data_IF_079742268191
#
_entry.id   IF_079742268191
#
_cell.length_a   1.000
_cell.length_b   1.000
_cell.length_c   1.000
_cell.angle_alpha   90.00
_cell.angle_beta   90.00
_cell.angle_gamma   90.00
#
_symmetry.space_group_name_H-M   'P 1'
#
loop_
_entity.id
_entity.type
_entity.pdbx_description
1 polymer ?
#
# COMPACT_ATOMS: atom_id res chain seq x y z
N UNK A 1 -24.44 -26.91 14.97
CA UNK A 1 -24.58 -27.54 13.54
C UNK A 1 -24.12 -26.40 12.85
N UNK A 2 -24.83 -24.58 13.01
CA UNK A 2 -24.55 -23.78 12.30
C UNK A 2 -22.68 -22.92 12.14
N UNK A 3 -22.29 -23.69 13.82
CA UNK A 3 -20.93 -22.79 13.91
C UNK A 3 -19.99 -23.97 12.74
N UNK A 4 -20.32 -25.08 12.47
CA UNK A 4 -19.44 -25.99 12.24
C UNK A 4 -19.27 -25.76 10.54
N UNK A 5 -20.54 -25.66 10.32
CA UNK A 5 -21.29 -25.37 8.40
C UNK A 5 -20.24 -23.73 8.22
N UNK A 6 -20.59 -22.84 9.33
CA UNK A 6 -19.47 -21.77 9.07
C UNK A 6 -18.30 -21.92 8.53
N UNK A 7 -17.33 -23.22 10.05
CA UNK A 7 -16.47 -22.88 9.46
C UNK A 7 -15.54 -24.12 8.39
N UNK A 8 -16.47 -24.82 8.27
CA UNK A 8 -15.99 -25.75 6.73
C UNK A 8 -16.08 -24.35 5.61
N UNK A 9 -17.70 -23.96 5.53
CA UNK A 9 -17.24 -22.24 4.53
C UNK A 9 -16.05 -21.65 4.27
N UNK A 10 -15.89 -21.18 5.61
CA UNK A 10 -14.49 -20.19 5.57
C UNK A 10 -13.01 -21.33 5.60
N UNK A 11 -13.24 -22.53 6.21
CA UNK A 11 -12.04 -23.34 5.14
C UNK A 11 -11.55 -23.23 3.77
N UNK A 12 -12.86 -23.57 3.10
CA UNK A 12 -13.01 -23.65 1.54
C UNK A 12 -12.61 -22.52 1.05
N UNK A 13 -13.38 -21.36 1.45
CA UNK A 13 -12.82 -20.21 1.04
C UNK A 13 -11.47 -19.92 1.44
N UNK A 14 -11.21 -20.20 1.91
CA UNK A 14 -9.44 -20.18 2.76
C UNK A 14 -8.49 -20.73 1.39
N UNK A 15 -8.94 -22.02 1.26
CA UNK A 15 -8.18 -23.01 0.27
C UNK A 15 -8.28 -22.46 -1.14
N UNK A 16 -9.79 -21.89 -1.55
CA UNK A 16 -10.16 -21.13 -2.94
C UNK A 16 -8.93 -20.53 -3.08
N UNK A 17 -8.87 -19.02 -2.51
CA UNK A 17 -7.80 -18.35 -2.00
C UNK A 17 -6.54 -18.65 -2.34
N UNK A 18 -6.41 -19.98 -2.08
CA UNK A 18 -4.76 -20.18 -1.42
C UNK A 18 -4.48 -20.58 -3.31
N UNK A 19 -5.84 -21.33 -3.85
CA UNK A 19 -5.37 -22.08 -4.86
C UNK A 19 -5.61 -20.82 -6.21
N UNK A 20 -6.67 -19.67 -5.91
CA UNK A 20 -5.84 -18.62 -7.10
C UNK A 20 -5.10 -17.89 -6.86
N UNK A 21 -3.81 -18.06 -5.62
CA UNK A 21 -2.54 -17.16 -5.52
C UNK A 21 -1.89 -18.23 -6.40
N UNK A 22 -1.75 -19.58 -6.40
CA UNK A 22 -1.07 -20.57 -7.39
C UNK A 22 -1.32 -20.01 -8.93
N UNK A 23 -2.37 -19.48 -8.73
CA UNK A 23 -3.27 -19.41 -10.20
C UNK A 23 -3.15 -18.25 -10.87
N UNK A 24 -2.82 -17.13 -9.51
CA UNK A 24 -2.45 -15.44 -10.32
C UNK A 24 -1.63 -15.12 -11.04
N UNK A 25 -0.79 -16.19 -11.13
CA UNK A 25 0.21 -16.30 -12.10
C UNK A 25 -0.24 -16.09 -13.59
N UNK A 26 -1.30 -16.85 -14.20
CA UNK A 26 -2.05 -17.21 -15.54
C UNK A 26 -2.73 -15.82 -15.78
N UNK A 27 -3.15 -15.04 -14.52
CA UNK A 27 -4.41 -13.73 -14.42
C UNK A 27 -3.60 -12.59 -13.71
N UNK A 28 -2.31 -12.09 -14.48
CA UNK A 28 -1.84 -11.01 -13.89
C UNK A 28 -3.14 -9.70 -13.77
N UNK A 29 -3.73 -9.12 -14.56
CA UNK A 29 -4.82 -8.61 -14.96
C UNK A 29 -5.34 -8.25 -13.12
N UNK A 30 -5.75 -9.60 -12.54
CA UNK A 30 -6.70 -9.72 -11.28
C UNK A 30 -5.76 -10.47 -10.56
N UNK A 31 -4.35 -10.61 -10.06
CA UNK A 31 -3.72 -10.89 -9.35
C UNK A 31 -3.59 -9.78 -8.17
N UNK A 32 -3.47 -8.70 -8.64
CA UNK A 32 -3.65 -7.40 -7.36
C UNK A 32 -4.90 -7.90 -6.44
N UNK A 33 -6.07 -7.91 -7.07
CA UNK A 33 -7.40 -7.97 -6.23
C UNK A 33 -7.10 -9.19 -5.43
N UNK A 34 -6.51 -10.30 -6.02
CA UNK A 34 -5.79 -11.93 -5.01
C UNK A 34 -5.66 -11.63 -3.69
N UNK A 35 -4.18 -10.74 -4.04
CA UNK A 35 -2.98 -10.67 -3.19
C UNK A 35 -4.16 -10.07 -2.25
N UNK A 36 -4.43 -8.64 -2.48
CA UNK A 36 -4.85 -7.35 -1.42
C UNK A 36 -6.42 -8.17 -0.83
N UNK A 37 -6.89 -9.28 -1.54
CA UNK A 37 -7.94 -10.40 -0.84
C UNK A 37 -6.93 -11.10 0.26
N UNK A 38 -6.06 -11.86 0.40
CA UNK A 38 -5.45 -12.46 0.99
C UNK A 38 -5.11 -12.07 2.09
N UNK A 39 -4.42 -10.53 1.88
CA UNK A 39 -3.90 -9.74 2.73
C UNK A 39 -5.24 -9.10 3.68
N UNK A 40 -6.29 -8.64 3.59
CA UNK A 40 -7.64 -8.42 4.10
C UNK A 40 -8.32 -9.78 5.28
N UNK A 41 -8.23 -11.10 4.47
CA UNK A 41 -8.69 -11.75 5.39
C UNK A 41 -7.47 -11.99 6.15
N UNK A 42 -6.34 -12.36 6.55
CA UNK A 42 -5.28 -12.09 7.31
C UNK A 42 -5.31 -10.95 7.90
N UNK A 43 -5.38 -9.71 8.02
CA UNK A 43 -5.73 -9.05 8.65
C UNK A 43 -7.07 -8.67 9.63
N UNK A 44 -7.66 -9.68 9.21
CA UNK A 44 -9.42 -9.10 10.09
C UNK A 44 -9.68 -10.81 10.80
N UNK A 45 -8.90 -12.03 10.31
CA UNK A 45 -8.99 -13.10 11.01
C UNK A 45 -8.08 -13.97 11.50
N UNK A 46 -7.14 -13.78 12.85
CA UNK A 46 -5.93 -14.20 13.23
C UNK A 46 -6.04 -15.76 12.80
N UNK A 47 -7.36 -16.52 12.98
CA UNK A 47 -6.87 -17.88 12.46
C UNK A 47 -7.18 -18.15 10.74
N UNK A 48 -7.41 -17.24 9.96
CA UNK A 48 -6.72 -17.71 8.62
C UNK A 48 -5.25 -17.10 8.51
N UNK A 49 -4.74 -16.36 9.14
CA UNK A 49 -3.73 -16.13 8.96
C UNK A 49 -2.79 -17.11 9.61
N UNK A 50 -3.05 -17.86 10.80
CA UNK A 50 -2.60 -18.84 11.04
C UNK A 50 -2.12 -20.12 10.21
N UNK A 51 -3.41 -20.57 9.81
CA UNK A 51 -3.87 -21.33 8.42
C UNK A 51 -2.85 -21.49 7.43
N UNK A 52 -3.13 -19.74 6.92
CA UNK A 52 -1.81 -19.35 5.95
C UNK A 52 -0.57 -19.83 6.03
N UNK A 53 0.17 -19.44 7.36
CA UNK A 53 1.65 -19.17 7.30
C UNK A 53 2.00 -20.79 7.80
N UNK A 54 1.22 -21.46 8.62
CA UNK A 54 0.92 -23.18 8.20
C UNK A 54 1.03 -23.72 6.90
N UNK A 55 0.48 -22.95 5.79
CA UNK A 55 0.86 -23.55 4.74
C UNK A 55 2.07 -23.12 3.60
N UNK A 56 2.70 -22.23 4.26
CA UNK A 56 3.76 -21.47 3.58
C UNK A 56 3.74 -20.61 2.32
N UNK A 57 2.41 -19.98 2.93
CA UNK A 57 1.65 -18.56 2.22
C UNK A 57 3.23 -17.28 2.01
N UNK A 58 3.40 -16.94 3.09
CA UNK A 58 4.50 -15.99 2.90
C UNK A 58 5.61 -16.06 2.15
N UNK A 59 5.84 -17.46 2.28
CA UNK A 59 6.96 -17.76 1.35
C UNK A 59 6.67 -18.06 -0.10
N UNK A 60 5.45 -18.28 -0.72
CA UNK A 60 4.95 -18.15 -1.96
C UNK A 60 4.98 -17.30 -2.65
N UNK A 61 3.97 -16.20 -1.57
CA UNK A 61 4.57 -14.85 -1.95
C UNK A 61 5.87 -14.26 -1.89
N UNK A 62 6.61 -14.27 -1.30
CA UNK A 62 7.49 -13.98 -1.13
C UNK A 62 8.16 -14.76 -2.82
N UNK A 63 8.51 -15.38 -3.08
CA UNK A 63 8.84 -16.17 -4.44
C UNK A 63 8.17 -15.88 -5.76
N UNK A 64 6.99 -15.75 -5.45
CA UNK A 64 6.06 -14.42 -6.49
C UNK A 64 7.11 -13.09 -6.66
N UNK A 65 7.15 -12.32 -5.41
CA UNK A 65 7.81 -10.62 -5.82
C UNK A 65 9.45 -11.05 -6.14
N UNK A 66 9.89 -12.24 -5.50
CA UNK A 66 11.56 -12.19 -5.66
C UNK A 66 12.24 -13.18 -7.20
N UNK A 67 11.34 -13.91 -7.80
CA UNK A 67 11.46 -14.65 -9.14
C UNK A 67 13.10 -14.71 -9.22
N UNK A 68 13.97 -14.23 -10.41
CA UNK A 68 15.22 -14.23 -10.83
C UNK A 68 16.18 -13.75 -10.22
N UNK A 69 15.09 -12.88 -9.21
CA UNK A 69 15.93 -11.50 -7.92
C UNK A 69 16.37 -11.91 -6.88
N UNK A 70 15.95 -13.47 -6.93
CA UNK A 70 16.17 -14.36 -5.34
C UNK A 70 17.88 -14.56 -5.52
N UNK A 71 18.74 -13.72 -4.50
CA UNK A 71 19.73 -14.68 -4.16
C UNK A 71 19.66 -16.07 -4.48
N UNK A 72 20.50 -16.60 -5.06
CA UNK A 72 20.91 -18.30 -5.43
C UNK A 72 20.31 -19.19 -4.00
N UNK A 73 20.74 -18.88 -2.80
CA UNK A 73 20.04 -19.68 -1.81
C UNK A 73 18.70 -19.47 -0.87
N UNK A 74 18.21 -18.58 -1.63
CA UNK A 74 17.00 -18.17 -1.13
C UNK A 74 15.85 -18.50 -2.41
N UNK A 75 16.61 -18.43 -3.48
CA UNK A 75 15.58 -19.53 -4.64
C UNK A 75 16.04 -21.00 -4.45
N UNK A 76 17.02 -21.43 -3.91
CA UNK A 76 17.03 -22.96 -3.34
C UNK A 76 16.00 -23.09 -2.33
N UNK A 77 16.14 -22.46 -1.68
CA UNK A 77 14.83 -22.12 -0.39
C UNK A 77 13.46 -22.86 -0.86
N UNK A 78 13.35 -21.33 -2.22
CA UNK A 78 11.91 -21.49 -2.42
C UNK A 78 11.35 -22.43 -3.55
N UNK A 79 12.27 -23.38 -4.03
CA UNK A 79 12.29 -24.51 -5.12
C UNK A 79 11.43 -25.48 -5.29
N UNK A 80 10.81 -25.71 -3.86
CA UNK A 80 9.70 -27.06 -3.62
C UNK A 80 8.43 -26.12 -3.49
N UNK A 81 8.24 -24.86 -3.37
CA UNK A 81 7.08 -23.87 -3.29
C UNK A 81 6.50 -23.34 -4.21
N UNK A 82 7.09 -23.27 -5.11
CA UNK A 82 6.62 -22.20 -6.72
C UNK A 82 7.30 -22.74 -7.80
N UNK A 83 6.38 -23.21 -8.89
CA UNK A 83 6.96 -23.45 -10.17
C UNK A 83 8.25 -22.18 -10.95
N UNK A 84 8.77 -22.60 -11.40
CA UNK A 84 9.54 -21.02 -11.96
C UNK A 84 9.24 -21.09 -13.08
N UNK A 85 8.50 -21.73 -13.99
CA UNK A 85 8.32 -21.40 -15.10
C UNK A 85 6.86 -20.94 -15.30
N UNK A 86 6.75 -19.11 -15.71
CA UNK A 86 5.70 -18.84 -16.75
C UNK A 86 5.25 -17.21 -16.03
N UNK A 87 5.21 -17.00 -15.27
CA UNK A 87 4.95 -15.34 -14.32
C UNK A 87 5.73 -14.32 -15.10
N UNK A 88 4.77 -13.18 -15.75
CA UNK A 88 5.52 -12.10 -15.98
C UNK A 88 5.69 -11.06 -14.72
N UNK A 89 6.89 -10.62 -14.25
CA UNK A 89 6.81 -9.35 -12.87
C UNK A 89 5.64 -8.26 -13.00
N UNK A 90 4.91 -8.65 -12.31
CA UNK A 90 3.75 -7.61 -12.11
C UNK A 90 5.06 -6.09 -11.63
N UNK A 91 4.23 -5.39 -12.48
CA UNK A 91 5.13 -4.23 -12.31
C UNK A 91 5.10 -2.97 -10.71
N UNK A 92 3.81 -3.39 -9.96
CA UNK A 92 3.72 -3.39 -8.83
C UNK A 92 3.40 -4.56 -7.79
N UNK A 93 4.38 -4.61 -6.81
CA UNK A 93 4.35 -6.09 -6.32
C UNK A 93 3.90 -5.41 -4.33
N UNK A 94 3.37 -4.06 -4.77
CA UNK A 94 2.77 -3.37 -3.31
C UNK A 94 1.50 -4.25 -2.40
N UNK A 95 0.83 -5.14 -3.21
CA UNK A 95 -0.13 -5.70 -2.90
C UNK A 95 0.46 -7.32 -1.88
N UNK A 96 1.49 -7.55 -2.94
CA UNK A 96 2.10 -8.73 -2.49
C UNK A 96 2.88 -8.99 -1.25
N UNK A 97 3.41 -7.28 -1.09
CA UNK A 97 3.77 -7.32 -0.05
C UNK A 97 3.49 -6.98 1.14
N UNK A 98 2.17 -6.09 0.67
CA UNK A 98 0.70 -6.07 1.70
C UNK A 98 0.42 -7.10 2.44
N UNK A 99 -0.05 -7.84 1.51
CA UNK A 99 -0.57 -9.52 2.14
C UNK A 99 0.53 -10.35 2.91
N UNK A 100 1.80 -10.31 2.22
CA UNK A 100 2.84 -11.13 3.11
C UNK A 100 3.17 -10.87 4.43
N UNK A 101 3.20 -9.15 4.33
CA UNK A 101 3.65 -8.60 5.64
C UNK A 101 2.36 -8.70 6.83
N UNK A 102 0.88 -8.80 6.07
CA UNK A 102 -0.29 -9.02 7.05
C UNK A 102 -0.25 -10.62 7.31
N UNK A 103 0.25 -11.67 6.62
CA UNK A 103 0.39 -12.90 7.13
C UNK A 103 1.44 -12.96 8.39
N UNK A 104 2.29 -12.35 8.30
CA UNK A 104 3.70 -12.28 9.48
C UNK A 104 3.31 -11.43 10.74
N UNK A 105 1.98 -10.86 10.37
CA UNK A 105 1.52 -10.18 11.29
C UNK A 105 2.35 -8.71 11.59
N UNK A 106 2.63 -8.27 10.82
CA UNK A 106 3.65 -7.30 10.67
C UNK A 106 1.95 -6.02 10.80
N UNK A 107 2.37 -4.90 11.75
CA UNK A 107 1.30 -4.08 11.61
C UNK A 107 1.27 -3.13 10.46
N UNK A 108 0.27 -3.10 9.36
CA UNK A 108 1.07 -2.17 8.68
C UNK A 108 -0.16 -1.09 8.58
N UNK A 109 0.63 -0.05 8.76
CA UNK A 109 0.11 1.29 8.20
C UNK A 109 -1.22 0.82 7.31
N UNK A 110 -2.68 1.27 8.15
CA UNK A 110 -3.81 1.05 6.76
C UNK A 110 -3.51 2.09 5.99
N UNK A 111 -3.95 2.02 4.67
CA UNK A 111 -3.80 3.23 3.88
C UNK A 111 -4.81 4.46 4.52
N UNK A 112 -4.09 5.60 4.46
CA UNK A 112 -4.64 7.07 5.13
C UNK A 112 -5.66 7.36 4.46
N UNK A 113 -6.93 7.56 4.75
CA UNK A 113 -7.97 8.24 3.86
C UNK A 113 -7.78 9.69 3.13
N UNK A 114 -7.86 9.36 1.82
CA UNK A 114 -7.42 10.19 0.87
C UNK A 114 -8.42 11.33 0.75
N UNK A 115 -9.58 11.13 0.56
CA UNK A 115 -11.04 11.89 1.02
C UNK A 115 -11.38 11.98 2.23
N UNK A 116 -11.78 12.96 2.91
CA UNK A 116 -12.41 12.68 3.88
C UNK A 116 -14.00 12.21 3.97
N UNK A 117 -14.39 11.65 4.46
CA UNK A 117 -15.84 11.05 5.15
C UNK A 117 -16.72 12.30 4.91
N UNK A 118 -17.81 12.88 3.54
CA UNK A 118 -18.14 13.91 3.92
C UNK A 118 -19.04 13.50 5.06
N UNK A 119 -18.66 14.46 6.63
CA UNK A 119 -19.14 14.07 7.54
C UNK A 119 -21.15 14.34 7.38
N UNK A 120 -22.00 13.77 7.17
CA UNK A 120 -23.84 13.97 7.19
C UNK A 120 -23.67 13.88 8.70
N UNK A 121 -23.16 15.08 9.54
CA UNK A 121 -23.22 15.32 11.12
C UNK A 121 -24.32 16.54 10.67
N UNK A 122 -25.51 15.64 11.17
CA UNK A 122 -26.52 16.32 11.87
C UNK A 122 -26.37 18.13 11.90
N UNK A 123 -27.15 18.31 10.62
CA UNK A 123 -27.86 19.57 10.66
C UNK A 123 -29.35 19.11 9.49
N UNK A 124 -29.91 19.03 10.34
CA UNK A 124 -31.63 19.35 9.81
C UNK A 124 -32.18 20.62 9.06
N UNK A 125 -32.26 20.72 7.88
CA UNK A 125 -32.69 21.99 7.37
C UNK A 125 -31.37 22.80 5.81
N UNK A 126 -30.50 22.09 5.43
CA UNK A 126 -29.45 22.50 4.48
C UNK A 126 -30.18 21.49 3.05
N UNK A 127 -30.87 22.02 2.89
CA UNK A 127 -31.26 21.47 1.49
C UNK A 127 -30.45 21.93 0.28
N UNK A 128 -28.93 21.62 0.20
CA UNK A 128 -28.59 21.74 -1.03
C UNK A 128 -29.06 20.63 -2.02
N UNK A 129 -30.78 21.76 -2.82
CA UNK A 129 -31.29 20.85 -3.57
C UNK A 129 -30.46 20.02 -4.69
N UNK A 130 -29.70 21.03 -5.35
CA UNK A 130 -28.82 20.78 -7.09
C UNK A 130 -27.34 20.69 -6.21
N UNK A 131 -26.55 20.40 -5.20
CA UNK A 131 -25.22 20.90 -4.72
C UNK A 131 -24.44 19.38 -4.55
N UNK A 132 -23.88 19.40 -5.35
CA UNK A 132 -22.97 18.07 -5.41
C UNK A 132 -21.58 18.12 -4.01
N UNK A 133 -22.24 17.52 -2.93
CA UNK A 133 -20.99 17.73 -1.85
C UNK A 133 -19.62 17.53 -2.18
N UNK A 134 -18.77 18.51 -2.69
CA UNK A 134 -17.43 18.34 -3.44
C UNK A 134 -16.81 17.35 -2.28
N UNK A 135 -16.48 16.46 -2.35
CA UNK A 135 -15.33 15.72 -1.52
C UNK A 135 -13.99 16.14 -1.40
N UNK A 136 -14.00 16.45 0.33
CA UNK A 136 -12.91 17.55 0.59
C UNK A 136 -11.38 16.23 0.67
N UNK A 137 -10.21 17.06 0.54
CA UNK A 137 -9.09 15.90 1.17
C UNK A 137 -8.97 15.86 2.40
N UNK A 138 -8.65 14.87 3.05
CA UNK A 138 -8.58 14.33 4.31
C UNK A 138 -7.19 14.87 4.83
N UNK A 139 -7.44 15.52 6.29
CA UNK A 139 -6.36 16.97 6.78
C UNK A 139 -4.89 16.31 7.07
N UNK A 140 -4.63 14.46 6.78
CA UNK A 140 -3.37 14.47 6.76
C UNK A 140 -2.83 14.32 5.30
N UNK A 141 -3.68 13.68 4.34
CA UNK A 141 -3.85 13.74 2.74
C UNK A 141 -3.10 15.28 1.82
N UNK A 142 -4.14 16.24 2.96
CA UNK A 142 -4.28 17.69 2.45
C UNK A 142 -2.60 18.55 3.08
N UNK A 143 -2.10 17.72 4.21
CA UNK A 143 -0.73 18.31 4.59
C UNK A 143 0.47 17.12 3.92
N UNK A 144 0.21 16.43 3.63
CA UNK A 144 1.46 15.97 2.69
C UNK A 144 1.55 16.15 1.63
N UNK A 145 0.18 16.62 0.59
CA UNK A 145 0.07 17.48 -0.26
C UNK A 145 0.44 18.74 -0.73
N UNK A 146 0.56 19.41 0.69
CA UNK A 146 0.77 20.64 0.72
C UNK A 146 2.52 20.81 0.70
N UNK A 147 2.88 19.98 1.73
CA UNK A 147 4.22 19.93 1.74
C UNK A 147 4.76 19.94 0.44
N UNK A 148 4.55 18.93 -0.33
CA UNK A 148 5.33 18.23 -1.62
C UNK A 148 5.13 19.83 -2.41
N UNK A 149 4.15 20.53 -2.24
CA UNK A 149 4.07 21.54 -3.16
C UNK A 149 5.08 22.76 -2.66
N UNK A 150 4.70 22.89 -1.14
CA UNK A 150 6.13 23.82 -0.70
C UNK A 150 7.63 23.40 -1.51
N UNK A 151 8.01 22.15 -1.64
CA UNK A 151 9.25 21.37 -1.93
C UNK A 151 9.26 21.63 -2.80
N UNK A 152 8.38 21.91 -4.29
CA UNK A 152 8.49 22.45 -5.60
C UNK A 152 8.78 23.34 -6.03
N UNK A 153 7.99 24.19 -5.45
CA UNK A 153 8.37 25.58 -5.33
C UNK A 153 9.51 26.46 -5.00
N UNK A 154 9.72 27.18 -5.36
CA UNK A 154 11.08 27.52 -5.30
C UNK A 154 11.07 28.87 -3.90
N UNK A 155 12.28 28.82 -3.68
CA UNK A 155 12.06 29.22 -2.03
C UNK A 155 12.21 30.96 -1.86
N UNK A 156 12.47 31.48 -3.38
CA UNK A 156 12.67 33.10 -3.79
C UNK A 156 11.39 33.68 -3.86
N UNK A 157 10.34 33.00 -4.64
CA UNK A 157 9.03 33.48 -4.87
C UNK A 157 8.11 33.72 -3.48
N UNK A 158 7.44 34.60 -3.31
CA UNK A 158 6.27 35.30 -2.22
C UNK A 158 5.76 36.51 -3.10
N UNK A 159 4.11 36.01 -3.31
CA UNK A 159 3.70 34.28 -3.01
C UNK A 159 4.34 32.83 -2.86
N UNK A 160 4.04 32.29 -2.18
CA UNK A 160 4.65 30.78 -2.96
C UNK A 160 3.33 30.18 -4.27
N UNK A 161 4.37 29.96 -5.23
CA UNK A 161 3.32 29.47 -6.54
C UNK A 161 4.14 28.59 -7.40
N UNK A 162 3.95 27.60 -7.99
CA UNK A 162 4.14 27.11 -8.94
C UNK A 162 4.32 27.73 -10.50
N UNK A 163 5.73 27.72 -11.28
CA UNK A 163 5.76 28.29 -12.48
C UNK A 163 5.25 27.14 -13.69
N UNK A 164 5.28 27.38 -14.83
CA UNK A 164 5.18 26.34 -15.83
C UNK A 164 6.16 25.27 -15.86
N UNK A 165 7.66 25.97 -15.15
CA UNK A 165 8.59 24.58 -15.15
C UNK A 165 8.74 24.04 -13.72
N UNK A 166 7.92 24.71 -13.08
CA UNK A 166 7.82 24.25 -11.82
C UNK A 166 7.29 23.00 -12.09
N UNK A 167 6.06 23.19 -12.22
CA UNK A 167 4.55 22.35 -12.57
C UNK A 167 5.30 20.97 -13.82
N UNK A 168 6.11 21.43 -14.80
CA UNK A 168 6.43 20.35 -15.42
C UNK A 168 7.48 19.39 -14.88
N UNK A 169 8.38 20.27 -14.02
CA UNK A 169 9.62 19.54 -13.34
C UNK A 169 8.57 18.43 -12.08
N UNK A 170 7.61 19.09 -11.77
CA UNK A 170 7.02 18.15 -11.00
C UNK A 170 5.80 16.87 -11.67
N UNK A 171 5.65 17.25 -12.92
CA UNK A 171 4.86 16.15 -13.48
C UNK A 171 5.68 15.14 -14.02
N UNK A 172 6.90 15.49 -14.46
CA UNK A 172 8.07 14.58 -15.08
C UNK A 172 8.54 13.56 -13.47
N UNK A 173 8.63 14.29 -12.54
CA UNK A 173 9.33 13.43 -11.24
C UNK A 173 7.86 12.65 -11.01
N UNK A 174 6.32 12.92 -11.21
CA UNK A 174 5.30 11.63 -10.84
C UNK A 174 5.57 10.74 -12.06
N UNK A 175 6.30 11.00 -13.12
CA UNK A 175 6.32 9.97 -14.29
C UNK A 175 4.89 9.83 -14.64
N UNK A 176 4.13 11.04 -15.35
CA UNK A 176 3.24 11.03 -15.98
C UNK A 176 3.38 11.65 -17.62
N UNK A 177 3.64 10.31 -17.94
CA UNK A 177 4.37 9.84 -19.16
C UNK A 177 5.04 11.33 -19.97
N UNK A 178 6.01 10.76 -20.34
CA UNK A 178 7.61 11.78 -21.00
C UNK A 178 7.14 11.41 -22.16
N UNK A 179 6.20 12.50 -22.33
CA UNK A 179 5.62 13.01 -24.18
C UNK A 179 4.61 14.23 -23.96
N UNK A 180 4.13 14.35 -25.34
CA UNK A 180 3.45 15.84 -25.49
C UNK A 180 2.23 16.23 -24.77
N UNK A 181 1.62 14.86 -24.19
CA UNK A 181 0.56 14.86 -23.03
C UNK A 181 1.31 16.10 -21.96
N UNK A 182 2.09 16.41 -21.75
CA UNK A 182 2.58 17.10 -20.44
C UNK A 182 1.88 18.47 -20.38
N UNK A 183 2.15 19.01 -21.80
CA UNK A 183 2.07 20.52 -22.07
C UNK A 183 0.73 20.64 -22.16
N UNK A 184 -0.08 20.11 -22.59
CA UNK A 184 -1.96 20.20 -22.72
C UNK A 184 -2.31 19.90 -21.12
N UNK A 185 -1.75 19.18 -20.08
CA UNK A 185 -2.48 18.53 -19.35
C UNK A 185 -1.96 20.15 -18.20
N UNK A 186 -1.17 20.20 -18.25
CA UNK A 186 -0.42 21.44 -17.79
C UNK A 186 -1.19 22.95 -18.01
N UNK A 187 -1.25 23.24 -19.38
CA UNK A 187 -2.53 24.53 -19.74
C UNK A 187 -3.76 24.04 -19.16
N UNK A 188 -4.75 22.63 -19.19
CA UNK A 188 -5.96 22.46 -18.43
C UNK A 188 -5.31 23.09 -17.19
N UNK A 189 -4.82 22.74 -16.61
CA UNK A 189 -4.64 22.51 -14.96
C UNK A 189 -4.36 24.12 -14.67
N UNK A 190 -3.83 25.20 -15.24
CA UNK A 190 -3.12 26.30 -15.01
C UNK A 190 -4.84 27.40 -15.22
N UNK A 191 -5.66 26.21 -16.48
CA UNK A 191 -6.88 27.30 -16.80
C UNK A 191 -7.88 27.10 -15.97
N UNK A 192 -8.16 25.18 -15.43
CA UNK A 192 -8.64 24.99 -14.68
C UNK A 192 -8.61 25.49 -13.20
N UNK A 193 -7.64 25.59 -12.53
CA UNK A 193 -7.55 25.77 -10.91
C UNK A 193 -6.64 27.06 -10.63
N UNK A 194 -7.18 27.30 -9.43
CA UNK A 194 -6.92 28.55 -8.87
C UNK A 194 -5.51 28.75 -9.22
N UNK A 195 -5.05 30.11 -9.45
CA UNK A 195 -3.72 30.63 -9.96
C UNK A 195 -3.65 31.87 -9.70
N UNK A 196 -2.34 32.17 -8.92
CA UNK A 196 -2.03 33.39 -8.23
C UNK A 196 -2.06 34.55 -9.98
N UNK A 197 -2.32 35.99 -9.40
CA UNK A 197 -2.63 37.25 -10.61
C UNK A 197 -1.16 37.03 -11.25
N UNK A 198 0.01 36.46 -11.15
CA UNK A 198 0.93 36.41 -12.17
C UNK A 198 1.11 34.93 -12.89
N UNK A 199 -0.13 34.00 -12.44
CA UNK A 199 -0.40 33.02 -13.97
C UNK A 199 0.74 31.94 -12.84
N UNK A 200 0.94 32.12 -11.84
CA UNK A 200 1.61 30.94 -11.20
C UNK A 200 0.67 30.03 -10.52
N UNK A 201 0.47 28.84 -10.08
CA UNK A 201 -0.16 27.88 -9.99
C UNK A 201 -0.36 27.83 -8.23
N UNK A 202 -1.54 28.51 -7.68
CA UNK A 202 -1.36 28.44 -6.31
C UNK A 202 -1.32 27.23 -5.40
N UNK A 203 -0.74 26.90 -4.17
CA UNK A 203 -1.16 26.17 -3.34
C UNK A 203 -2.61 25.45 -3.13
N UNK A 204 -3.90 26.31 -3.13
CA UNK A 204 -5.06 26.17 -3.35
C UNK A 204 -5.46 25.65 -4.93
N UNK A 205 -4.88 25.63 -5.38
CA UNK A 205 -4.87 25.41 -6.90
C UNK A 205 -4.76 23.87 -7.37
N UNK A 206 -3.33 23.64 -6.76
CA UNK A 206 -2.78 22.57 -6.53
C UNK A 206 -3.63 21.36 -5.94
N UNK A 207 -3.79 21.91 -4.56
CA UNK A 207 -4.79 20.74 -3.92
C UNK A 207 -5.92 20.63 -4.25
N UNK A 208 -6.44 21.59 -5.11
CA UNK A 208 -8.12 21.23 -5.71
C UNK A 208 -7.94 20.36 -6.96
N UNK A 209 -7.30 20.42 -7.63
CA UNK A 209 -6.33 19.15 -8.61
C UNK A 209 -6.44 18.05 -7.78
N UNK A 210 -5.66 18.00 -6.79
CA UNK A 210 -5.66 16.29 -6.09
C UNK A 210 -7.09 16.18 -5.48
N UNK A 211 -7.67 17.09 -5.14
CA UNK A 211 -8.70 16.53 -4.93
C UNK A 211 -10.14 16.12 -6.14
N UNK A 212 -9.62 16.92 -6.85
CA UNK A 212 -10.71 15.90 -8.40
C UNK A 212 -10.18 14.69 -8.78
N UNK A 213 -8.75 14.94 -8.84
CA UNK A 213 -7.81 13.67 -9.20
C UNK A 213 -8.30 12.43 -8.18
N UNK A 214 -8.16 12.17 -6.60
CA UNK A 214 -8.48 11.70 -6.16
C UNK A 214 -10.03 10.86 -6.15
N UNK A 215 -10.91 11.82 -6.54
CA UNK A 215 -12.04 11.50 -6.76
C UNK A 215 -12.49 10.22 -7.56
N UNK A 216 -11.34 11.22 -9.17
CA UNK A 216 -11.63 9.84 -10.22
C UNK A 216 -10.46 9.03 -10.17
N UNK A 217 -9.32 8.94 -9.69
CA UNK A 217 -8.45 8.00 -9.91
C UNK A 217 -7.52 8.33 -8.32
N UNK A 218 -7.67 7.51 -7.46
CA UNK A 218 -6.86 8.01 -5.87
C UNK A 218 -5.88 7.37 -5.99
N UNK A 219 -5.71 6.26 -7.35
CA UNK A 219 -3.96 5.00 -7.32
C UNK A 219 -3.65 6.14 -8.13
N UNK A 220 -3.85 7.07 -8.66
CA UNK A 220 -2.58 8.20 -9.13
C UNK A 220 -2.18 9.34 -8.04
N UNK A 221 -3.15 9.90 -7.20
CA UNK A 221 -2.59 10.17 -5.73
C UNK A 221 -2.01 9.41 -5.28
N UNK A 222 -1.60 8.51 -4.91
CA UNK A 222 -0.93 7.73 -4.04
C UNK A 222 0.01 7.01 -5.05
N UNK A 223 0.50 7.19 -6.19
CA UNK A 223 1.30 6.47 -7.14
C UNK A 223 1.92 8.03 -6.97
N UNK A 224 2.17 9.41 -7.06
CA UNK A 224 2.59 11.06 -7.20
C UNK A 224 3.22 10.60 -5.76
N UNK A 225 2.29 10.30 -4.48
CA UNK A 225 2.79 10.53 -2.82
C UNK A 225 3.87 9.92 -2.89
N UNK A 226 3.86 8.48 -3.13
CA UNK A 226 4.90 7.29 -2.96
C UNK A 226 6.61 8.41 -4.12
N UNK A 227 6.48 8.78 -5.08
CA UNK A 227 7.55 9.28 -5.52
C UNK A 227 8.16 10.47 -4.38
N UNK A 228 7.49 10.76 -3.54
CA UNK A 228 7.84 11.96 -2.91
C UNK A 228 8.32 11.30 -1.60
N UNK A 229 8.09 10.05 -1.40
CA UNK A 229 8.42 9.33 0.12
C UNK A 229 7.54 9.09 0.99
N UNK A 230 6.20 9.19 0.78
CA UNK A 230 4.89 9.22 1.97
C UNK A 230 4.75 7.62 1.41
N UNK A 231 4.65 7.48 3.18
CA UNK A 231 4.00 5.78 2.89
C UNK A 231 2.47 5.84 2.80
N UNK A 232 1.83 4.18 3.25
CA UNK A 232 0.19 4.46 3.36
C UNK A 232 -0.42 5.71 4.06
N UNK A 233 0.58 5.38 5.22
CA UNK A 233 -0.09 6.38 6.31
C UNK A 233 0.36 8.02 6.30
N UNK A 234 0.72 8.28 4.97
CA UNK A 234 0.98 9.88 4.93
C UNK A 234 2.15 10.48 5.48
N UNK A 235 2.80 9.56 6.71
CA UNK A 235 4.34 9.70 6.80
C UNK A 235 5.49 9.48 5.58
N UNK A 236 6.32 10.69 5.82
CA UNK A 236 7.14 10.44 4.75
C UNK A 236 8.34 9.83 5.66
N UNK A 237 8.52 8.33 4.80
CA UNK A 237 9.71 7.32 5.41
C UNK A 237 11.40 8.44 5.30
N UNK A 238 11.63 8.53 7.26
CA UNK A 238 12.52 9.37 6.83
C UNK A 238 14.22 8.67 6.77
N UNK A 239 15.38 9.11 6.21
CA UNK A 239 16.49 8.51 6.12
C UNK A 239 16.55 7.28 6.95
N UNK A 240 16.30 7.26 7.89
CA UNK A 240 16.64 5.86 8.53
C UNK A 240 15.21 4.61 9.09
N UNK A 241 14.50 4.88 8.33
CA UNK A 241 13.39 4.11 7.84
C UNK A 241 13.69 3.02 6.61
N UNK A 242 14.48 3.22 6.11
CA UNK A 242 15.01 2.71 4.75
C UNK A 242 15.66 1.80 4.86
N UNK A 243 16.30 1.63 6.48
CA UNK A 243 17.59 0.70 6.44
C UNK A 243 17.23 -0.38 8.01
N UNK A 244 15.84 -0.84 7.25
CA UNK A 244 15.67 -2.54 8.04
C UNK A 244 15.76 -2.15 10.12
N UNK A 245 14.35 -1.61 10.42
CA UNK A 245 14.06 -1.83 11.84
C UNK A 245 13.47 -3.15 11.81
N UNK A 246 14.13 -4.31 11.91
CA UNK A 246 13.38 -5.55 12.69
C UNK A 246 13.41 -5.68 14.23
N UNK A 247 12.90 -4.94 14.69
CA UNK A 247 13.02 -4.67 15.95
C UNK A 247 12.89 -6.46 16.87
N UNK A 248 13.91 -6.64 17.70
CA UNK A 248 13.95 -8.29 17.93
C UNK A 248 12.45 -8.91 18.36
N UNK A 249 12.06 -9.63 18.41
CA UNK A 249 11.39 -10.38 19.43
C UNK A 249 11.42 -11.37 20.34
N UNK A 250 11.94 -10.71 21.43
CA UNK A 250 12.83 -11.34 22.37
C UNK A 250 11.68 -10.98 23.60
N UNK A 251 10.99 -12.53 23.78
CA UNK A 251 10.28 -12.93 24.34
C UNK A 251 9.51 -14.41 24.17
N UNK A 252 10.10 -15.63 23.73
CA UNK A 252 8.80 -16.89 24.15
C UNK A 252 9.37 -18.13 23.82
N UNK A 253 11.03 -18.24 24.79
CA UNK A 253 11.32 -19.20 24.93
C UNK A 253 11.82 -19.49 26.27
N UNK A 254 10.46 -20.21 26.59
CA UNK A 254 10.78 -21.01 28.14
C UNK A 254 9.66 -22.39 27.63
N UNK A 255 10.16 -23.24 27.07
CA UNK A 255 10.02 -24.85 27.00
C UNK A 255 10.41 -25.55 27.66
N UNK A 256 10.11 -26.19 29.14
CA UNK A 256 11.53 -27.38 29.61
C UNK A 256 11.63 -28.13 29.16
N UNK A 257 12.99 -28.60 28.44
CA UNK A 257 13.33 -29.84 28.19
C UNK A 257 13.97 -30.77 29.23
N UNK A 258 13.06 -31.97 29.02
CA UNK A 258 13.09 -33.36 29.51
C UNK A 258 14.56 -33.66 29.04
N UNK A 259 15.24 -34.32 29.54
CA UNK A 259 16.15 -35.75 29.28
C UNK A 259 16.30 -36.26 30.73
N UNK A 260 15.70 -37.73 30.61
CA UNK A 260 16.77 -38.46 30.22
C UNK A 260 17.42 -39.15 31.44
N UNK A 261 17.03 -40.33 32.26
CA UNK A 261 17.51 -41.56 32.47
C UNK A 261 19.10 -41.90 32.67
N UNK A 262 18.82 -42.33 33.95
CA UNK A 262 19.97 -43.84 34.12
C UNK A 262 21.42 -43.30 34.07
N UNK A 263 22.07 -43.26 35.74
CA UNK A 263 23.26 -43.73 36.22
C UNK A 263 22.79 -44.19 37.37
N UNK A 264 23.22 -46.26 37.24
CA UNK A 264 23.31 -46.69 37.68
C UNK A 264 23.97 -47.31 39.42
N UNK A 265 23.49 -48.13 40.34
CA UNK A 265 23.80 -48.83 41.23
C UNK A 265 25.41 -48.45 41.48
N UNK A 266 25.39 -48.49 43.18
CA UNK A 266 26.01 -49.18 43.99
C UNK A 266 26.21 -48.28 45.74
N UNK A 267 25.99 -49.06 46.58
CA UNK A 267 26.53 -49.40 47.98
C UNK A 267 25.52 -48.14 49.23
N UNK A 268 24.88 -48.84 49.62
CA UNK A 268 24.86 -49.26 51.50
C UNK A 268 23.16 -49.26 51.46
#
# INVERSE_FOLDING_TARGET
>A
AAALLARSRCARAVELAAALVGEAQAYPGTADDVFALVGALAACAPAVRRYLVAREFPARLAAFVLKERAPKAVAAALRGVVDPRGAPALPDFLHVLEATAALLGARQAGKAPLLAEAHTQGGEGSYSRWGQQQAELAPAARAALAAVFEEQCRPHFRPLGMDTGDVLKYMERCQHAVGNVTHFQLKQMLAKYHTLPDGRLSKEGFLQYYRDTAERNPKQVWSDLYQFGYNSDLVRAGPEQSAGEAAPAADAAAAPSSSAAAAAAAAA
#
